data_IF_773345230003
#
_entry.id   IF_773345230003
#
_cell.length_a   1.000
_cell.length_b   1.000
_cell.length_c   1.000
_cell.angle_alpha   90.00
_cell.angle_beta   90.00
_cell.angle_gamma   90.00
#
_symmetry.space_group_name_H-M   'P 1'
#
loop_
_entity.id
_entity.type
_entity.pdbx_description
1 polymer ?
#
# COMPACT_ATOMS: atom_id res chain seq x y z
N UNK A 1 7.62 -22.90 21.47
CA UNK A 1 6.31 -23.06 20.54
C UNK A 1 6.18 -21.22 19.70
N UNK A 2 6.77 -21.24 18.64
CA UNK A 2 6.47 -20.11 18.19
C UNK A 2 4.95 -20.31 17.30
N UNK A 3 4.04 -19.80 17.97
CA UNK A 3 2.61 -19.95 17.33
C UNK A 3 2.49 -18.97 15.96
N UNK A 4 2.61 -19.61 14.79
CA UNK A 4 3.04 -19.15 13.56
C UNK A 4 1.19 -18.77 13.39
N UNK A 5 0.69 -17.57 13.73
CA UNK A 5 -0.96 -16.89 13.92
C UNK A 5 -0.85 -17.38 11.65
N UNK A 6 -1.75 -17.91 11.58
CA UNK A 6 -2.29 -18.16 10.01
C UNK A 6 -2.55 -16.34 9.33
N UNK A 7 -2.99 -15.67 8.38
CA UNK A 7 -3.35 -14.77 7.91
C UNK A 7 -4.59 -14.92 8.29
N UNK A 8 -5.28 -14.05 8.34
CA UNK A 8 -7.41 -14.37 8.44
C UNK A 8 -7.31 -14.00 6.64
N UNK A 9 -8.57 -15.26 6.13
CA UNK A 9 -9.09 -14.76 5.27
C UNK A 9 -10.00 -13.62 5.47
N UNK A 10 -9.91 -13.40 3.67
CA UNK A 10 -11.74 -12.35 3.69
C UNK A 10 -12.34 -12.10 4.24
N UNK A 11 -13.19 -13.47 4.17
CA UNK A 11 -14.01 -13.34 4.66
C UNK A 11 -14.35 -13.48 6.75
N UNK A 12 -13.71 -13.73 7.04
CA UNK A 12 -13.29 -13.65 8.69
C UNK A 12 -13.08 -12.06 8.43
N UNK A 13 -11.80 -11.32 7.77
CA UNK A 13 -11.64 -10.21 8.66
C UNK A 13 -13.42 -9.15 7.90
N UNK A 14 -14.18 -9.78 7.00
CA UNK A 14 -15.72 -8.77 6.83
C UNK A 14 -16.47 -9.37 8.41
N UNK A 15 -16.34 -10.91 9.01
CA UNK A 15 -16.94 -10.88 9.91
C UNK A 15 -16.27 -9.95 11.16
N UNK A 16 -15.12 -9.86 10.86
CA UNK A 16 -14.41 -8.98 12.40
C UNK A 16 -14.90 -7.52 12.37
N UNK A 17 -14.96 -7.02 11.29
CA UNK A 17 -15.06 -5.62 10.28
C UNK A 17 -17.06 -5.87 10.88
N UNK A 18 -17.65 -6.18 10.85
CA UNK A 18 -19.47 -6.34 10.91
C UNK A 18 -19.57 -6.44 12.50
N UNK A 19 -18.58 -6.40 13.93
CA UNK A 19 -18.54 -6.20 14.66
C UNK A 19 -17.86 -5.07 15.57
N UNK A 20 -17.24 -4.19 14.82
CA UNK A 20 -16.39 -2.53 15.51
C UNK A 20 -17.85 -1.98 15.01
N UNK A 21 -17.68 -1.30 16.24
CA UNK A 21 -18.93 -0.11 17.07
C UNK A 21 -18.36 0.68 15.41
N UNK A 22 -19.53 1.69 15.13
CA UNK A 22 -19.53 2.47 14.28
C UNK A 22 -18.44 3.82 14.16
N UNK A 23 -18.20 3.93 14.96
CA UNK A 23 -17.19 5.26 15.74
C UNK A 23 -16.00 4.66 15.49
N UNK A 24 -14.65 3.37 16.23
CA UNK A 24 -14.15 2.62 15.29
C UNK A 24 -13.71 2.49 13.97
N UNK A 25 -15.04 2.20 13.38
CA UNK A 25 -15.02 2.07 12.15
C UNK A 25 -14.44 3.36 11.20
N UNK A 26 -15.11 3.92 11.59
CA UNK A 26 -15.03 5.58 11.26
C UNK A 26 -13.68 5.84 10.99
N UNK A 27 -12.87 5.33 12.04
CA UNK A 27 -11.78 5.90 11.91
C UNK A 27 -11.08 4.58 11.61
N UNK A 28 -11.10 3.81 11.61
CA UNK A 28 -10.29 2.77 11.04
C UNK A 28 -10.49 2.89 9.27
N UNK A 29 -11.39 3.01 8.67
CA UNK A 29 -11.74 3.85 7.48
C UNK A 29 -10.62 4.71 7.38
N UNK A 30 -11.22 5.69 7.71
CA UNK A 30 -9.44 6.86 7.78
C UNK A 30 -8.16 6.62 7.48
N UNK A 31 -7.71 5.55 8.49
CA UNK A 31 -6.81 5.12 8.65
C UNK A 31 -6.31 4.03 7.22
N UNK A 32 -7.11 3.18 6.76
CA UNK A 32 -6.83 2.48 5.31
C UNK A 32 -7.02 3.42 4.03
N UNK A 33 -8.10 4.69 4.10
CA UNK A 33 -8.31 5.50 3.43
C UNK A 33 -6.66 6.38 2.77
N UNK A 34 -6.00 6.75 4.05
CA UNK A 34 -4.88 7.19 4.10
C UNK A 34 -3.64 6.37 3.21
N UNK A 35 -3.50 5.07 3.90
CA UNK A 35 -2.62 4.22 3.39
C UNK A 35 -2.39 3.83 1.90
N UNK A 36 -4.31 3.41 1.18
CA UNK A 36 -4.30 3.72 0.05
C UNK A 36 -3.98 5.12 -0.93
N UNK A 37 -4.20 6.04 -0.51
CA UNK A 37 -3.77 7.43 -0.88
C UNK A 37 -2.42 7.23 -1.29
N UNK A 38 -1.41 7.33 -0.25
CA UNK A 38 0.16 7.21 -0.18
C UNK A 38 0.22 5.85 -1.07
N UNK A 39 -0.11 4.46 -1.30
CA UNK A 39 0.10 4.04 -2.09
C UNK A 39 -0.36 4.16 -3.55
N UNK A 40 -1.59 5.11 -3.87
CA UNK A 40 -1.37 5.50 -5.07
C UNK A 40 -1.16 6.57 -5.70
N UNK A 41 -0.30 7.10 -4.92
CA UNK A 41 0.63 8.78 -5.23
C UNK A 41 1.81 7.71 -5.41
N UNK A 42 2.25 7.37 -4.99
CA UNK A 42 3.71 6.17 -5.18
C UNK A 42 3.83 5.71 -6.21
N UNK A 43 2.67 4.95 -6.50
CA UNK A 43 2.13 4.17 -8.03
C UNK A 43 2.39 5.65 -9.55
N UNK A 44 1.31 6.67 -8.81
CA UNK A 44 1.47 7.23 -9.46
C UNK A 44 2.94 8.30 -10.51
N UNK A 45 3.66 8.21 -9.44
CA UNK A 45 4.95 8.59 -9.10
C UNK A 45 5.73 7.95 -10.30
N UNK A 46 5.63 6.61 -9.70
CA UNK A 46 6.66 5.21 -10.59
C UNK A 46 6.04 5.36 -11.99
N UNK A 47 4.78 5.47 -12.15
CA UNK A 47 4.17 5.92 -14.00
C UNK A 47 4.79 7.17 -14.49
N UNK A 48 5.25 8.50 -13.86
CA UNK A 48 5.18 9.68 -14.01
C UNK A 48 6.68 9.96 -14.27
N UNK A 49 7.55 9.04 -13.90
CA UNK A 49 9.20 9.21 -14.18
C UNK A 49 9.71 7.72 -14.59
N UNK A 50 8.90 7.03 -15.62
CA UNK A 50 9.63 5.86 -16.16
C UNK A 50 10.82 6.28 -17.02
N UNK A 51 10.94 7.62 -17.37
CA UNK A 51 12.45 7.92 -18.86
C UNK A 51 13.48 7.94 -17.55
N UNK A 52 13.17 7.82 -16.12
CA UNK A 52 14.41 7.68 -15.15
C UNK A 52 14.92 6.20 -14.98
N UNK A 53 13.92 5.59 -15.31
CA UNK A 53 14.72 4.15 -15.57
C UNK A 53 15.18 3.70 -16.82
N UNK A 54 15.20 4.81 -17.69
CA UNK A 54 15.73 4.80 -19.02
C UNK A 54 17.23 4.73 -19.19
N UNK A 55 18.21 3.59 -19.54
CA UNK A 55 19.47 3.56 -19.57
C UNK A 55 20.15 4.42 -20.37
N UNK A 56 19.44 5.03 -21.28
CA UNK A 56 19.79 6.37 -22.24
C UNK A 56 19.64 7.80 -21.95
N UNK A 57 18.83 7.55 -20.49
CA UNK A 57 18.39 9.26 -20.07
C UNK A 57 19.15 9.00 -18.85
N UNK A 58 19.97 8.10 -18.65
CA UNK A 58 21.35 8.23 -17.24
C UNK A 58 22.45 8.91 -17.49
N UNK A 59 22.04 10.30 -16.94
CA UNK A 59 23.06 10.99 -17.28
C UNK A 59 24.21 10.42 -16.36
N UNK A 60 24.40 9.67 -15.24
CA UNK A 60 25.58 9.38 -14.83
C UNK A 60 26.21 8.16 -15.52
N UNK A 61 25.37 7.63 -16.68
CA UNK A 61 25.97 6.61 -17.34
C UNK A 61 27.23 7.34 -18.25
N UNK A 62 27.33 8.53 -18.06
CA UNK A 62 28.73 8.67 -19.48
C UNK A 62 29.82 8.13 -19.05
N UNK A 63 30.28 7.31 -20.06
CA UNK A 63 31.35 6.21 -19.75
C UNK A 63 32.77 7.39 -19.71
N UNK A 64 33.38 7.15 -18.98
CA UNK A 64 34.87 7.43 -18.75
C UNK A 64 35.31 6.84 -19.20
#
# INVERSE_FOLDING_TARGET
MIQSKSQPTLDEIRAMIAQIPPQDLITLFEEIEERLQTTEIMRLAETGFQEWDDPEEDIYNAET
#
